data_IF_427994758564
#
_entry.id   IF_427994758564
#
_cell.length_a   1.000
_cell.length_b   1.000
_cell.length_c   1.000
_cell.angle_alpha   90.00
_cell.angle_beta   90.00
_cell.angle_gamma   90.00
#
_symmetry.space_group_name_H-M   'P 1'
#
loop_
_entity.id
_entity.type
_entity.pdbx_description
1 polymer ?
#
# COMPACT_ATOMS: atom_id res chain seq x y z
N UNK A 1 -7.40 22.10 -42.33
CA UNK A 1 -6.24 22.74 -40.82
C UNK A 1 -4.73 23.10 -41.65
N UNK A 2 -4.86 24.83 -41.54
CA UNK A 2 -3.79 25.48 -41.95
C UNK A 2 -2.60 25.21 -41.95
N UNK A 3 -1.94 25.38 -42.91
CA UNK A 3 0.08 25.41 -42.32
C UNK A 3 0.88 25.67 -41.04
N UNK A 4 0.14 26.70 -40.58
CA UNK A 4 0.63 27.25 -39.85
C UNK A 4 0.18 26.33 -38.19
N UNK A 5 -0.75 25.74 -38.23
CA UNK A 5 -1.59 24.82 -37.31
C UNK A 5 -0.70 23.17 -37.39
N UNK A 6 0.16 23.03 -38.58
CA UNK A 6 0.65 21.88 -38.84
C UNK A 6 1.88 22.15 -38.04
N UNK A 7 3.01 23.29 -38.49
CA UNK A 7 4.11 23.53 -37.87
C UNK A 7 3.61 23.84 -36.42
N UNK A 8 3.05 24.52 -35.77
CA UNK A 8 2.45 24.71 -34.28
C UNK A 8 2.74 23.38 -33.84
N UNK A 9 1.96 21.98 -34.43
CA UNK A 9 2.23 20.82 -33.99
C UNK A 9 3.50 20.08 -33.96
N UNK A 10 4.27 20.04 -34.92
CA UNK A 10 5.29 19.77 -35.27
C UNK A 10 6.45 20.35 -34.36
N UNK A 11 6.13 21.60 -33.60
CA UNK A 11 7.03 22.16 -33.31
C UNK A 11 7.06 21.28 -31.30
N UNK A 12 6.12 21.87 -31.10
CA UNK A 12 5.24 20.86 -29.92
C UNK A 12 5.67 19.48 -30.12
N UNK A 13 5.87 18.61 -30.93
CA UNK A 13 6.09 17.33 -30.86
C UNK A 13 7.72 17.30 -30.90
N UNK A 14 8.42 18.15 -30.98
CA UNK A 14 9.69 18.04 -31.36
C UNK A 14 10.28 18.63 -30.08
N UNK A 15 9.44 19.59 -29.15
CA UNK A 15 9.85 19.75 -28.37
C UNK A 15 9.21 18.42 -27.23
N UNK A 16 8.54 17.79 -26.84
CA UNK A 16 8.14 17.13 -26.64
C UNK A 16 9.02 15.62 -26.75
N UNK A 17 9.76 15.38 -27.86
CA UNK A 17 10.75 14.38 -27.85
C UNK A 17 12.23 15.16 -27.32
N UNK A 18 12.61 16.18 -27.54
CA UNK A 18 13.81 16.42 -26.56
C UNK A 18 13.72 16.61 -24.89
N UNK A 19 12.80 16.58 -24.37
CA UNK A 19 11.94 16.41 -23.22
C UNK A 19 12.35 14.98 -22.70
N UNK A 20 11.51 14.27 -23.65
CA UNK A 20 11.53 12.69 -23.56
C UNK A 20 13.06 12.20 -23.55
N UNK A 21 13.96 12.73 -24.15
CA UNK A 21 15.66 11.77 -24.39
C UNK A 21 16.28 12.63 -23.30
N UNK A 22 15.77 13.75 -22.99
CA UNK A 22 16.33 15.04 -21.31
C UNK A 22 16.02 13.45 -20.31
N UNK A 23 15.13 13.14 -20.38
CA UNK A 23 14.17 12.61 -19.30
C UNK A 23 15.09 11.20 -18.80
N UNK A 24 14.81 10.45 -19.99
CA UNK A 24 15.58 8.77 -20.54
C UNK A 24 17.03 8.88 -20.05
N UNK A 25 17.62 9.82 -20.59
CA UNK A 25 19.51 10.60 -20.09
C UNK A 25 19.27 10.20 -18.36
N UNK A 26 18.25 11.41 -17.67
CA UNK A 26 18.88 11.41 -16.71
C UNK A 26 18.17 10.22 -15.81
N UNK A 27 17.11 9.42 -16.42
CA UNK A 27 16.97 8.12 -15.10
C UNK A 27 18.12 7.08 -15.61
N UNK A 28 18.52 7.18 -16.66
CA UNK A 28 19.77 5.85 -17.11
C UNK A 28 21.00 6.02 -16.11
N UNK A 29 20.78 7.67 -15.80
CA UNK A 29 22.37 7.99 -15.25
C UNK A 29 21.86 8.48 -13.62
N UNK A 30 20.78 7.67 -13.21
CA UNK A 30 20.36 8.22 -11.79
C UNK A 30 20.88 7.14 -10.70
N UNK A 31 21.68 7.25 -10.01
CA UNK A 31 22.53 6.71 -8.67
C UNK A 31 20.96 6.25 -7.82
N UNK A 32 21.24 5.09 -7.19
CA UNK A 32 20.56 4.46 -6.23
C UNK A 32 20.51 5.77 -4.99
N UNK A 33 19.34 5.91 -4.13
CA UNK A 33 19.57 6.94 -3.11
C UNK A 33 19.84 6.34 -1.81
N UNK A 34 19.83 5.19 -1.96
CA UNK A 34 19.96 4.50 -0.50
C UNK A 34 21.68 3.59 -0.75
N UNK A 35 22.64 3.41 -0.09
CA UNK A 35 23.66 2.43 0.11
C UNK A 35 23.26 1.31 0.35
N UNK A 36 24.01 0.53 -0.54
CA UNK A 36 24.03 -1.27 -0.10
C UNK A 36 23.48 -1.25 0.94
N UNK A 37 22.72 -2.34 1.77
CA UNK A 37 22.91 -3.28 3.17
C UNK A 37 23.84 -3.57 3.77
N UNK A 38 23.70 -2.96 4.70
CA UNK A 38 25.12 -3.22 5.46
C UNK A 38 25.51 -4.75 5.50
N UNK A 39 26.48 -5.16 5.02
CA UNK A 39 26.95 -6.84 4.83
C UNK A 39 26.86 -7.78 6.32
N UNK A 40 27.33 -6.89 7.38
CA UNK A 40 26.95 -7.07 8.76
C UNK A 40 25.54 -7.42 9.32
N UNK A 41 24.49 -6.83 8.78
CA UNK A 41 23.23 -6.88 9.16
C UNK A 41 22.86 -8.41 8.08
N UNK A 42 23.28 -8.15 7.10
CA UNK A 42 23.50 -9.99 6.39
C UNK A 42 23.78 -10.70 6.98
N UNK A 43 25.06 -10.61 7.27
CA UNK A 43 25.94 -11.78 8.03
C UNK A 43 24.85 -12.90 9.41
N UNK A 44 23.92 -11.94 10.19
CA UNK A 44 23.00 -12.14 11.16
C UNK A 44 21.95 -13.20 10.39
N UNK A 45 21.52 -13.13 9.31
CA UNK A 45 20.43 -13.57 8.55
C UNK A 45 20.36 -15.44 8.53
N UNK A 46 19.45 -15.61 9.71
CA UNK A 46 19.48 -17.22 9.32
C UNK A 46 19.63 -18.13 7.84
N UNK A 47 19.25 -17.56 7.01
CA UNK A 47 19.75 -17.91 5.42
C UNK A 47 20.60 -16.80 4.37
N UNK A 48 20.91 -15.83 4.98
CA UNK A 48 22.04 -15.08 4.31
C UNK A 48 22.90 -15.92 3.27
N UNK A 49 23.36 -17.06 2.98
CA UNK A 49 23.53 -17.06 1.86
C UNK A 49 22.88 -17.61 0.68
N UNK A 50 21.80 -17.83 0.81
CA UNK A 50 20.51 -17.79 0.26
C UNK A 50 20.15 -16.10 -0.62
N UNK A 51 19.72 -15.87 0.38
CA UNK A 51 19.79 -13.85 -0.07
C UNK A 51 21.09 -13.38 -0.89
N UNK A 52 22.31 -13.89 -0.79
CA UNK A 52 23.38 -13.25 -1.60
C UNK A 52 23.46 -13.92 -3.15
N UNK A 53 22.63 -15.48 -2.81
CA UNK A 53 23.09 -15.85 -4.31
C UNK A 53 21.37 -15.55 -5.06
N UNK A 54 20.34 -15.28 -4.54
CA UNK A 54 19.89 -14.86 -5.31
C UNK A 54 18.93 -13.43 -5.28
N UNK A 55 19.75 -12.34 -4.47
CA UNK A 55 19.57 -11.02 -5.07
C UNK A 55 20.49 -10.10 -5.32
N UNK A 56 21.99 -10.97 -4.86
CA UNK A 56 23.03 -10.48 -4.88
C UNK A 56 23.31 -9.04 -4.46
N UNK A 57 24.45 -7.86 -4.68
CA UNK A 57 25.14 -6.97 -4.12
C UNK A 57 23.65 -5.96 -4.60
N UNK A 58 23.23 -6.05 -5.53
CA UNK A 58 21.95 -5.36 -6.36
C UNK A 58 20.47 -5.75 -5.96
N UNK A 59 20.08 -5.69 -4.40
CA UNK A 59 18.96 -5.98 -4.05
C UNK A 59 18.16 -4.64 -4.30
N UNK A 60 16.93 -4.92 -4.45
CA UNK A 60 15.48 -4.32 -4.77
C UNK A 60 15.61 -3.46 -3.39
N UNK A 61 14.67 -2.57 -3.68
CA UNK A 61 14.40 -1.78 -2.27
C UNK A 61 12.89 -1.93 -1.71
N UNK A 62 12.82 -2.50 -2.67
CA UNK A 62 10.86 -2.72 -2.59
C UNK A 62 10.06 -3.55 -3.74
N UNK A 63 8.92 -4.07 -3.53
CA UNK A 63 8.42 -4.67 -4.61
C UNK A 63 6.52 -3.80 -4.56
N UNK A 64 6.05 -4.17 -5.60
CA UNK A 64 4.57 -3.73 -5.58
C UNK A 64 4.07 -4.72 -6.48
N UNK A 65 2.57 -5.39 -5.78
CA UNK A 65 1.98 -6.11 -6.39
C UNK A 65 0.69 -5.43 -7.56
N UNK A 66 0.70 -5.39 -8.35
CA UNK A 66 -0.47 -4.71 -9.31
C UNK A 66 -1.54 -5.58 -9.18
N UNK A 67 -2.77 -5.28 -9.58
CA UNK A 67 -4.02 -5.55 -9.48
C UNK A 67 -4.38 -7.13 -10.22
N UNK A 68 -3.16 -7.19 -11.24
CA UNK A 68 -3.40 -8.55 -12.40
C UNK A 68 -2.58 -9.48 -11.17
N UNK A 69 -2.13 -9.23 -10.35
CA UNK A 69 -1.11 -9.92 -9.00
C UNK A 69 -0.18 -9.98 -9.97
N UNK A 70 0.85 -9.51 -10.77
CA UNK A 70 2.17 -9.55 -11.03
C UNK A 70 3.08 -8.60 -9.90
N UNK A 71 4.49 -8.97 -10.13
CA UNK A 71 5.39 -8.47 -9.08
C UNK A 71 6.08 -7.77 -9.59
N UNK A 72 6.04 -6.88 -8.93
CA UNK A 72 7.39 -5.63 -9.97
C UNK A 72 8.06 -5.17 -9.17
N UNK A 73 9.52 -4.89 -9.25
CA UNK A 73 10.90 -4.44 -8.05
C UNK A 73 10.37 -2.29 -8.31
N UNK A 74 11.00 -2.31 -7.29
CA UNK A 74 10.66 -1.14 -6.64
C UNK A 74 12.57 -0.91 -6.38
N UNK A 75 13.54 0.43 -6.92
CA UNK A 75 14.31 1.08 -6.53
C UNK A 75 14.58 2.66 -6.43
N UNK A 76 14.94 2.60 -5.01
CA UNK A 76 15.16 4.10 -5.10
C UNK A 76 16.29 5.02 -5.62
N UNK A 77 15.91 5.71 -6.09
CA UNK A 77 16.66 6.37 -7.13
C UNK A 77 17.16 8.42 -6.05
N UNK A 78 17.78 8.32 -6.21
CA UNK A 78 18.35 10.57 -6.37
C UNK A 78 17.53 10.72 -7.05
N UNK A 79 17.28 12.65 -6.59
CA UNK A 79 17.00 13.73 -7.52
C UNK A 79 15.90 13.14 -7.73
N UNK A 80 15.16 13.80 -8.99
CA UNK A 80 13.66 14.11 -9.01
C UNK A 80 12.51 12.79 -9.26
N UNK A 81 12.71 11.86 -9.13
CA UNK A 81 12.13 11.02 -10.14
C UNK A 81 12.24 9.72 -9.08
N UNK A 82 11.65 9.23 -7.90
CA UNK A 82 12.39 8.46 -6.79
C UNK A 82 12.19 7.05 -7.04
N UNK A 83 11.26 6.45 -8.15
CA UNK A 83 11.15 5.34 -8.44
C UNK A 83 10.61 4.97 -10.00
N UNK A 84 11.57 6.24 -11.05
CA UNK A 84 11.17 6.35 -12.17
C UNK A 84 9.54 6.03 -12.18
N UNK A 85 9.29 4.98 -13.25
CA UNK A 85 7.98 5.09 -13.53
C UNK A 85 7.16 3.82 -13.00
N UNK A 86 6.48 4.17 -12.56
CA UNK A 86 5.59 2.79 -11.55
C UNK A 86 4.37 2.56 -12.57
N UNK A 87 5.06 1.32 -13.62
CA UNK A 87 3.83 0.33 -14.60
C UNK A 87 4.48 -1.02 -14.38
N UNK A 88 3.36 -1.79 -14.77
CA UNK A 88 3.16 -2.81 -14.29
C UNK A 88 4.04 -3.41 -15.96
N UNK A 89 5.23 -4.13 -15.49
CA UNK A 89 6.12 -5.00 -16.86
C UNK A 89 4.61 -6.06 -17.39
N UNK A 90 3.77 -6.44 -16.93
CA UNK A 90 2.71 -7.12 -17.05
C UNK A 90 1.68 -6.82 -17.83
N UNK A 91 0.64 -6.24 -17.04
CA UNK A 91 -0.60 -5.58 -17.84
C UNK A 91 -0.08 -4.24 -18.24
N UNK A 92 0.40 -3.25 -18.13
CA UNK A 92 1.18 -1.67 -18.38
C UNK A 92 0.00 -1.01 -17.74
N UNK A 93 -0.67 -1.56 -16.68
CA UNK A 93 -1.34 -0.73 -15.52
C UNK A 93 -0.62 0.12 -14.81
N UNK A 94 -0.56 1.48 -14.80
CA UNK A 94 -0.06 2.68 -14.18
C UNK A 94 -0.71 2.38 -12.25
N UNK A 95 0.57 2.31 -11.51
CA UNK A 95 0.29 1.67 -10.12
C UNK A 95 -1.12 2.69 -9.61
N UNK A 96 -1.57 2.12 -8.84
CA UNK A 96 -2.90 2.42 -8.28
C UNK A 96 -3.48 2.41 -7.06
N UNK A 97 -4.45 2.91 -6.11
CA UNK A 97 -5.00 2.54 -5.21
C UNK A 97 -5.26 0.99 -4.90
N UNK A 98 -5.53 0.15 -6.01
CA UNK A 98 -5.58 -1.40 -6.04
C UNK A 98 -4.87 -2.04 -5.76
N UNK A 99 -3.61 -1.50 -6.10
CA UNK A 99 -2.18 -2.37 -6.17
C UNK A 99 -1.84 -1.98 -4.69
N UNK A 100 -0.63 -2.97 -4.51
CA UNK A 100 -0.40 -2.75 -2.87
C UNK A 100 1.64 -2.95 -2.46
N UNK A 101 1.76 -2.33 -1.95
CA UNK A 101 3.53 -1.88 -2.42
C UNK A 101 3.90 -2.27 -0.60
N UNK A 102 5.35 -2.87 -0.92
CA UNK A 102 6.16 -2.49 0.61
C UNK A 102 6.28 -1.62 0.88
N UNK A 103 6.52 -1.53 1.92
CA UNK A 103 6.97 -0.68 3.27
C UNK A 103 7.23 0.75 2.65
N UNK A 104 8.86 1.02 1.36
CA UNK A 104 9.04 1.88 0.99
C UNK A 104 8.26 2.75 0.78
N UNK A 105 7.12 2.68 -0.36
CA UNK A 105 6.23 3.42 -1.16
C UNK A 105 5.03 3.47 -0.11
N UNK A 106 4.29 3.78 0.44
CA UNK A 106 3.59 4.42 1.44
C UNK A 106 2.68 5.04 0.99
N UNK A 107 0.95 4.77 0.18
CA UNK A 107 0.09 5.87 0.31
C UNK A 107 0.05 6.86 0.96
N UNK A 108 -0.49 8.10 0.46
CA UNK A 108 -0.90 8.83 1.67
C UNK A 108 -2.07 9.90 1.71
N UNK A 109 -3.02 9.15 2.19
CA UNK A 109 -4.05 9.88 1.93
C UNK A 109 -4.09 11.72 2.11
N UNK A 110 -4.88 12.10 1.19
CA UNK A 110 -4.39 14.08 0.82
C UNK A 110 -5.03 14.48 2.04
N UNK A 111 -5.73 13.96 2.88
CA UNK A 111 -6.12 14.30 4.31
C UNK A 111 -4.71 14.54 4.94
N UNK A 112 -3.77 13.50 4.95
CA UNK A 112 -2.50 13.96 5.97
C UNK A 112 -1.24 14.55 5.54
N UNK A 113 -1.38 14.84 4.28
CA UNK A 113 -0.68 15.96 3.96
C UNK A 113 -0.50 17.69 4.28
N UNK A 114 0.72 17.50 5.12
CA UNK A 114 0.38 19.17 5.97
C UNK A 114 0.41 20.37 5.25
N UNK A 115 -0.49 20.90 5.78
CA UNK A 115 -0.35 22.34 4.26
C UNK A 115 0.50 23.51 4.79
N UNK A 116 1.08 23.13 5.88
CA UNK A 116 2.22 24.28 6.43
C UNK A 116 3.06 23.37 7.17
N UNK A 117 4.39 24.08 7.40
CA UNK A 117 5.67 23.70 8.73
C UNK A 117 6.08 22.36 8.27
N UNK A 118 6.16 22.11 6.18
CA UNK A 118 6.59 21.02 6.39
C UNK A 118 8.22 21.25 6.39
N UNK A 119 9.19 20.52 7.07
CA UNK A 119 10.40 20.52 6.87
C UNK A 119 11.24 19.82 5.64
N UNK A 120 12.16 20.06 5.21
CA UNK A 120 12.74 19.76 3.76
C UNK A 120 13.01 18.29 3.69
N UNK A 121 13.35 17.76 4.85
CA UNK A 121 13.69 16.47 5.07
C UNK A 121 12.29 15.41 4.40
N UNK A 122 11.19 15.93 5.67
CA UNK A 122 9.85 15.48 5.02
C UNK A 122 9.16 15.37 3.60
N UNK A 123 9.69 16.79 3.49
CA UNK A 123 9.36 16.88 2.19
C UNK A 123 10.28 15.86 0.78
N UNK A 124 11.34 16.04 1.26
CA UNK A 124 12.16 14.83 0.40
C UNK A 124 11.60 13.24 0.50
N UNK A 125 10.88 13.32 1.53
CA UNK A 125 10.76 11.80 1.82
C UNK A 125 9.09 11.54 1.16
N UNK A 126 8.45 12.42 0.72
CA UNK A 126 6.96 12.64 0.08
C UNK A 126 7.34 12.74 -1.58
N UNK A 127 6.39 12.22 -2.22
CA UNK A 127 6.22 11.70 -3.57
C UNK A 127 5.17 12.08 -4.48
N UNK A 128 4.89 11.99 -5.65
CA UNK A 128 3.75 11.41 -6.24
C UNK A 128 3.76 11.19 -7.51
N UNK A 129 2.78 10.60 -8.18
CA UNK A 129 3.03 9.77 -9.92
C UNK A 129 2.11 10.92 -10.22
N UNK A 130 2.55 10.69 -11.74
CA UNK A 130 1.53 10.87 -13.08
C UNK A 130 0.61 9.73 -12.93
N UNK A 131 -0.58 10.03 -13.41
CA UNK A 131 -1.84 8.70 -13.42
C UNK A 131 -1.67 8.68 -15.32
N UNK A 132 -1.20 9.52 -15.84
CA UNK A 132 -0.80 9.28 -17.17
C UNK A 132 0.12 8.45 -18.04
N UNK A 133 1.27 8.86 -17.01
CA UNK A 133 2.53 7.55 -17.52
C UNK A 133 3.15 7.10 -16.53
N UNK A 134 2.56 7.54 -15.35
CA UNK A 134 3.56 6.61 -13.84
C UNK A 134 4.47 6.90 -13.66
N UNK A 135 5.24 8.46 -14.45
CA UNK A 135 6.63 8.87 -13.95
C UNK A 135 6.39 9.96 -12.66
N UNK A 136 7.03 9.04 -11.21
CA UNK A 136 7.11 9.61 -10.37
C UNK A 136 7.96 10.87 -9.33
N UNK A 137 7.27 11.49 -9.24
CA UNK A 137 8.23 13.06 -8.86
C UNK A 137 8.41 12.97 -7.38
N UNK A 138 9.39 13.77 -6.80
CA UNK A 138 9.73 14.28 -5.29
C UNK A 138 8.60 15.31 -5.65
N UNK A 139 8.44 15.73 -3.70
CA UNK A 139 7.54 16.78 -3.75
C UNK A 139 8.76 17.59 -3.49
N UNK A 140 8.69 18.85 -3.72
CA UNK A 140 9.14 20.66 -3.92
C UNK A 140 9.17 21.21 -3.14
N UNK A 141 9.56 21.80 -2.05
CA UNK A 141 9.38 23.08 -1.13
C UNK A 141 9.06 24.10 -2.16
N UNK A 142 8.02 25.36 -2.19
CA UNK A 142 8.01 26.44 -2.50
C UNK A 142 8.50 27.54 -1.62
N UNK A 143 9.83 27.58 -1.95
CA UNK A 143 10.87 28.40 -1.30
C UNK A 143 9.92 29.76 -0.21
N UNK A 144 10.21 29.50 0.82
CA UNK A 144 10.02 30.74 2.27
C UNK A 144 8.66 30.04 2.96
N UNK A 145 7.86 29.72 1.99
CA UNK A 145 6.27 29.18 2.72
C UNK A 145 5.75 28.20 3.44
N UNK A 146 7.20 27.10 3.01
CA UNK A 146 6.86 25.62 3.90
C UNK A 146 5.96 24.85 3.64
N UNK A 147 5.76 25.33 2.60
CA UNK A 147 4.35 24.83 1.38
C UNK A 147 4.84 23.75 0.39
N UNK A 148 4.45 22.49 0.65
CA UNK A 148 4.79 21.45 -0.77
C UNK A 148 4.35 21.88 -1.64
N UNK A 149 5.34 21.89 -2.66
CA UNK A 149 4.58 22.15 -4.32
C UNK A 149 4.31 20.76 -4.64
N UNK A 150 3.14 20.25 -4.95
CA UNK A 150 2.72 19.70 -5.41
C UNK A 150 2.51 19.84 -7.11
N UNK A 151 2.93 21.25 -7.43
CA UNK A 151 2.62 21.83 -8.93
C UNK A 151 3.58 21.53 -9.76
N UNK A 152 3.79 20.29 -10.47
CA UNK A 152 4.89 19.95 -11.22
C UNK A 152 4.37 19.82 -12.77
N UNK A 153 5.49 20.01 -13.51
CA UNK A 153 4.50 19.39 -14.67
C UNK A 153 5.37 18.28 -15.06
N UNK A 154 4.58 17.43 -15.34
CA UNK A 154 4.99 15.62 -15.92
C UNK A 154 5.77 15.69 -17.25
N UNK A 155 6.34 15.05 -17.33
CA UNK A 155 7.54 15.10 -19.33
C UNK A 155 6.32 14.84 -19.78
N UNK A 156 5.28 13.79 -19.46
CA UNK A 156 4.30 13.68 -20.78
C UNK A 156 3.55 14.58 -20.94
N UNK A 157 3.77 15.83 -19.99
CA UNK A 157 3.04 17.22 -20.73
C UNK A 157 1.75 17.36 -19.27
N UNK A 158 1.48 16.32 -18.99
CA UNK A 158 0.36 16.42 -17.60
C UNK A 158 1.08 17.31 -16.64
N UNK A 159 -0.09 18.22 -16.42
CA UNK A 159 0.12 19.36 -15.28
C UNK A 159 -0.41 18.23 -13.70
N UNK A 160 0.52 18.76 -12.85
CA UNK A 160 0.16 17.85 -11.76
C UNK A 160 -1.14 18.46 -11.09
N UNK A 161 -2.29 17.51 -10.76
CA UNK A 161 -3.73 18.21 -10.12
C UNK A 161 -3.35 17.34 -9.00
N UNK A 162 -4.34 17.93 -7.83
CA UNK A 162 -4.46 17.49 -6.43
C UNK A 162 -4.49 16.44 -6.24
N UNK A 163 -5.42 15.19 -7.31
CA UNK A 163 -5.83 14.00 -7.18
C UNK A 163 -4.62 13.34 -8.14
N UNK A 164 -3.67 13.82 -7.84
CA UNK A 164 -2.72 12.84 -7.95
C UNK A 164 -2.00 12.49 -7.04
N UNK A 165 -2.00 10.96 -7.07
CA UNK A 165 -1.78 9.53 -5.97
C UNK A 165 -0.51 10.27 -5.63
N UNK A 166 -0.04 10.41 -4.12
CA UNK A 166 0.83 10.81 -2.92
C UNK A 166 0.87 9.61 -2.43
N UNK A 167 2.74 9.44 -2.21
CA UNK A 167 3.16 9.13 -1.15
C UNK A 167 4.55 9.19 -0.42
N UNK A 168 4.52 7.98 0.68
CA UNK A 168 5.51 8.38 1.41
C UNK A 168 6.62 7.17 0.72
N UNK A 169 7.71 8.04 1.06
CA UNK A 169 9.31 7.14 0.89
C UNK A 169 10.01 7.03 1.99
N UNK A 170 9.58 5.48 2.45
CA UNK A 170 10.52 4.96 3.79
C UNK A 170 11.63 4.37 3.44
N UNK A 171 12.41 3.88 4.32
CA UNK A 171 13.95 3.12 4.64
C UNK A 171 13.24 1.57 3.54
N UNK A 172 13.64 1.47 3.16
CA UNK A 172 14.17 -0.02 2.73
C UNK A 172 14.79 -1.33 3.21
N UNK A 173 14.88 -0.84 4.36
CA UNK A 173 15.49 -1.88 5.20
C UNK A 173 14.83 -2.54 5.80
N UNK A 174 13.70 -2.87 6.05
CA UNK A 174 12.44 -3.87 6.28
C UNK A 174 12.24 -5.03 5.26
N UNK A 175 12.22 -4.60 4.04
CA UNK A 175 12.38 -5.16 2.98
C UNK A 175 13.81 -6.07 2.53
N UNK A 176 15.37 -4.97 2.41
CA UNK A 176 16.33 -5.21 1.90
C UNK A 176 16.82 -6.70 2.95
N UNK A 177 16.42 -6.47 4.39
CA UNK A 177 16.72 -7.64 5.25
C UNK A 177 16.07 -9.25 5.27
N UNK A 178 14.81 -8.75 4.75
CA UNK A 178 14.26 -9.99 4.35
C UNK A 178 12.78 -10.22 3.24
N UNK A 179 13.43 -10.25 1.94
CA UNK A 179 12.80 -9.72 0.90
C UNK A 179 11.50 -11.00 0.54
N UNK A 180 11.80 -12.44 1.14
CA UNK A 180 11.09 -13.49 1.15
C UNK A 180 9.98 -12.98 1.69
N UNK A 181 10.06 -12.97 3.23
CA UNK A 181 9.11 -12.22 4.35
C UNK A 181 8.14 -11.19 4.00
N UNK A 182 8.89 -10.52 3.11
CA UNK A 182 7.80 -9.19 2.63
C UNK A 182 7.07 -9.44 1.50
N UNK A 183 8.31 -10.29 0.68
CA UNK A 183 7.28 -10.96 -0.62
C UNK A 183 5.88 -11.65 -0.18
N UNK A 184 5.92 -12.63 0.97
CA UNK A 184 4.64 -13.51 1.47
C UNK A 184 3.55 -12.26 2.36
N UNK A 185 3.93 -11.49 2.78
CA UNK A 185 3.08 -10.72 3.43
C UNK A 185 2.08 -9.68 2.60
N UNK A 186 3.12 -9.34 1.41
CA UNK A 186 2.23 -8.84 0.26
C UNK A 186 1.34 -9.63 -0.27
N UNK A 187 1.62 -10.96 -0.62
CA UNK A 187 0.85 -11.79 -1.57
C UNK A 187 -0.51 -12.18 -0.62
N UNK A 188 -0.14 -11.98 0.78
CA UNK A 188 -1.48 -12.41 1.90
C UNK A 188 -2.23 -11.28 1.98
N UNK A 189 -1.47 -9.67 1.71
CA UNK A 189 -2.87 -8.98 1.74
C UNK A 189 -3.21 -8.68 0.68
N UNK A 190 -2.83 -9.20 -0.57
CA UNK A 190 -3.55 -9.11 -1.97
C UNK A 190 -4.38 -9.88 -2.12
N UNK A 191 -4.50 -11.09 -1.67
CA UNK A 191 -5.27 -12.31 -1.32
C UNK A 191 -6.43 -11.89 -0.23
N UNK A 192 -6.18 -11.48 0.74
CA UNK A 192 -7.53 -10.35 1.62
C UNK A 192 -7.76 -9.70 1.02
N UNK A 193 -7.12 -8.59 0.22
CA UNK A 193 -8.04 -7.27 -0.45
C UNK A 193 -8.91 -8.10 -1.72
N UNK A 194 -8.08 -8.81 -2.06
CA UNK A 194 -9.12 -9.23 -3.45
C UNK A 194 -10.06 -10.24 -2.99
N UNK A 195 -10.45 -11.04 -1.54
CA UNK A 195 -11.26 -11.74 -0.99
C UNK A 195 -12.39 -10.80 -0.51
N UNK A 196 -12.20 -9.52 0.30
CA UNK A 196 -12.79 -8.64 0.39
C UNK A 196 -13.75 -7.97 -0.63
N UNK A 197 -12.91 -7.28 -1.58
CA UNK A 197 -13.76 -7.00 -3.19
C UNK A 197 -14.87 -8.41 -3.59
N UNK A 198 -14.45 -9.32 -3.37
CA UNK A 198 -15.63 -10.67 -3.97
C UNK A 198 -16.58 -10.37 -2.78
N UNK A 199 -16.58 -10.62 -1.14
CA UNK A 199 -17.46 -10.62 -0.34
C UNK A 199 -18.19 -9.19 -0.92
N UNK A 200 -17.62 -8.20 -0.63
CA UNK A 200 -18.08 -6.82 -0.78
C UNK A 200 -19.30 -6.73 -1.83
N UNK A 201 -18.88 -7.80 -2.93
CA UNK A 201 -20.17 -7.47 -3.84
C UNK A 201 -21.36 -8.76 -3.84
N UNK A 202 -20.82 -9.54 -3.17
CA UNK A 202 -22.37 -10.39 -2.56
C UNK A 202 -23.15 -9.74 -1.28
N UNK A 203 -22.60 -9.18 -0.75
CA UNK A 203 -23.15 -8.36 0.58
C UNK A 203 -24.48 -7.98 0.10
N UNK A 204 -24.47 -6.83 -0.82
CA UNK A 204 -25.62 -6.07 -1.64
C UNK A 204 -26.81 -7.19 -1.88
N UNK A 205 -26.03 -7.83 -2.87
CA UNK A 205 -26.66 -8.94 -3.73
C UNK A 205 -27.71 -9.89 -2.80
N UNK A 206 -27.18 -10.56 -1.58
CA UNK A 206 -27.97 -10.88 -0.58
C UNK A 206 -29.16 -10.32 -0.31
N UNK A 207 -29.20 -8.87 0.17
CA UNK A 207 -29.95 -8.01 0.78
C UNK A 207 -31.03 -7.96 -0.22
N UNK A 208 -30.59 -7.86 -1.74
CA UNK A 208 -31.58 -7.65 -2.68
C UNK A 208 -32.56 -8.79 -2.72
N UNK A 209 -32.02 -10.01 -2.62
CA UNK A 209 -32.35 -11.25 -2.47
C UNK A 209 -33.50 -11.09 -1.52
N UNK A 210 -33.05 -11.03 -0.45
CA UNK A 210 -33.50 -10.95 1.17
C UNK A 210 -35.22 -9.90 0.96
N UNK A 211 -34.85 -8.94 0.17
CA UNK A 211 -35.76 -7.78 0.14
C UNK A 211 -37.15 -8.12 -0.93
N UNK A 212 -36.68 -8.86 -2.08
CA UNK A 212 -37.66 -9.51 -3.18
C UNK A 212 -38.02 -10.40 -2.39
N UNK A 213 -37.36 -11.92 -2.06
CA UNK A 213 -38.33 -12.47 -1.25
C UNK A 213 -39.73 -12.11 -0.02
N UNK A 214 -39.04 -10.92 0.57
CA UNK A 214 -39.91 -10.74 1.53
C UNK A 214 -41.26 -9.76 0.72
N UNK A 215 -40.95 -9.46 -0.52
CA UNK A 215 -42.17 -8.74 -1.23
C UNK A 215 -42.94 -9.62 -1.97
N UNK A 216 -41.81 -10.66 -2.11
CA UNK A 216 -43.08 -11.96 -2.85
C UNK A 216 -44.04 -12.76 -1.74
N UNK A 217 -43.47 -13.20 -0.45
CA UNK A 217 -44.01 -13.83 0.42
C UNK A 217 -45.20 -13.03 1.10
N UNK A 218 -45.03 -11.31 0.87
CA UNK A 218 -46.14 -10.65 0.63
C UNK A 218 -47.79 -10.64 -0.31
N UNK A 219 -47.31 -11.14 -1.41
CA UNK A 219 -48.36 -11.69 -2.45
C UNK A 219 -49.17 -12.97 -2.68
N UNK A 220 -48.45 -13.78 -2.07
CA UNK A 220 -48.88 -15.20 -1.74
C UNK A 220 -49.31 -15.47 -0.56
N UNK A 221 -49.73 -14.59 0.30
CA UNK A 221 -51.02 -15.18 1.22
C UNK A 221 -52.51 -15.22 0.50
N UNK A 222 -53.18 -16.41 0.38
CA UNK A 222 -54.05 -16.87 -0.01
C UNK A 222 -54.65 -16.32 0.89
N UNK A 223 -56.05 -15.97 0.82
CA UNK A 223 -57.26 -15.92 2.07
C UNK A 223 -57.16 -17.16 2.65
N UNK A 224 -56.86 -17.61 4.17
CA UNK A 224 -57.05 -18.42 5.02
C UNK A 224 -58.54 -18.82 4.92
N UNK A 225 -58.96 -20.22 4.07
CA UNK A 225 -59.65 -21.01 4.77
C UNK A 225 -60.29 -21.34 6.14
N UNK A 226 -61.37 -20.71 6.55
CA UNK A 226 -61.49 -21.05 7.85
C UNK A 226 -61.36 -22.43 8.50
N UNK A 227 -60.80 -22.34 9.65
CA UNK A 227 -60.65 -23.50 10.23
C UNK A 227 -61.38 -24.40 10.73
N UNK A 228 -61.37 -25.91 10.60
CA UNK A 228 -61.57 -27.23 10.80
C UNK A 228 -60.79 -27.76 11.51
N UNK A 229 -60.92 -27.97 13.11
CA UNK A 229 -60.36 -28.51 13.87
C UNK A 229 -60.18 -30.22 13.91
N UNK A 230 -58.80 -30.26 13.91
CA UNK A 230 -58.40 -31.80 13.73
C UNK A 230 -57.29 -31.94 14.68
N UNK A 231 -57.96 -33.15 15.37
CA UNK A 231 -57.04 -33.93 16.38
C UNK A 231 -55.58 -34.12 16.19
N UNK A 232 -55.24 -33.92 17.40
CA UNK A 232 -53.57 -34.41 17.70
C UNK A 232 -53.40 -35.68 17.39
N UNK A 233 -52.70 -36.00 16.64
CA UNK A 233 -51.72 -37.33 16.24
C UNK A 233 -50.53 -37.29 17.28
N UNK A 234 -50.19 -38.54 17.97
CA UNK A 234 -48.95 -37.92 19.29
C UNK A 234 -48.04 -39.12 18.00
N UNK A 235 -46.88 -38.90 17.98
CA UNK A 235 -45.49 -39.68 17.29
C UNK A 235 -44.67 -39.87 18.09
N UNK A 236 -43.79 -41.12 17.81
CA UNK A 236 -43.30 -41.81 18.43
C UNK A 236 -42.06 -41.37 19.16
N UNK A 237 -41.51 -41.97 19.74
CA UNK A 237 -40.06 -41.44 20.59
C UNK A 237 -38.98 -41.91 19.32
N UNK A 238 -37.79 -41.41 19.12
CA UNK A 238 -37.02 -41.32 18.05
C UNK A 238 -35.74 -42.17 18.88
N UNK A 239 -35.32 -43.22 18.40
CA UNK A 239 -34.33 -43.88 19.01
C UNK A 239 -32.83 -43.18 18.77
N UNK A 240 -32.25 -43.26 19.64
CA UNK A 240 -30.72 -42.93 20.10
C UNK A 240 -29.84 -44.36 19.40
N UNK A 241 -28.83 -44.02 18.02
CA UNK A 241 -28.15 -44.37 17.58
C UNK A 241 -26.61 -44.35 18.64
N UNK A 242 -26.42 -45.21 19.74
CA UNK A 242 -24.90 -45.18 19.93
C UNK A 242 -23.42 -45.79 18.48
N UNK A 243 -23.06 -44.73 18.60
CA UNK A 243 -21.89 -44.97 17.64
C UNK A 243 -20.52 -44.95 18.01
N UNK A 244 -20.20 -46.27 18.19
CA UNK A 244 -18.50 -46.85 18.75
C UNK A 244 -17.63 -46.45 18.28
N UNK A 245 -16.53 -46.08 19.41
CA UNK A 245 -14.76 -45.60 19.15
C UNK A 245 -14.26 -46.09 17.66
N UNK A 246 -13.49 -45.81 16.69
CA UNK A 246 -11.97 -46.30 16.36
C UNK A 246 -11.70 -45.75 15.30
N UNK A 247 -10.66 -44.57 15.50
CA UNK A 247 -9.82 -44.74 14.39
C UNK A 247 -8.24 -43.09 15.20
N UNK A 248 -7.65 -43.77 15.41
CA UNK A 248 -6.00 -43.16 16.01
C UNK A 248 -5.80 -42.08 14.43
N UNK A 249 -5.64 -40.69 14.46
CA UNK A 249 -4.69 -40.05 13.34
C UNK A 249 -4.17 -38.81 14.40
N UNK A 250 -2.42 -39.24 13.84
CA UNK A 250 -1.74 -38.51 14.46
C UNK A 250 -2.21 -37.08 14.43
N UNK A 251 -1.78 -36.44 15.74
CA UNK A 251 -2.51 -34.72 15.92
C UNK A 251 -1.03 -34.08 15.63
N UNK A 252 -0.96 -33.39 14.76
CA UNK A 252 0.22 -32.40 14.36
C UNK A 252 -0.23 -31.50 15.68
N UNK A 253 0.74 -30.17 16.69
CA UNK A 253 0.02 -29.37 16.95
C UNK A 253 0.02 -27.98 16.80
N UNK A 254 -1.73 -27.94 16.08
CA UNK A 254 -1.89 -26.41 16.13
C UNK A 254 -2.42 -25.62 16.85
N UNK A 255 -1.10 -24.84 16.85
CA UNK A 255 -1.64 -24.10 18.02
C UNK A 255 -2.44 -22.87 17.45
N UNK A 256 -3.08 -21.90 17.95
CA UNK A 256 -3.84 -20.85 17.42
C UNK A 256 -3.10 -19.32 17.78
N UNK A 257 -2.27 -18.88 16.53
CA UNK A 257 -1.29 -18.04 16.93
C UNK A 257 -3.13 -16.66 16.29
N UNK A 258 -3.44 -16.60 18.20
CA UNK A 258 -4.35 -15.27 17.84
C UNK A 258 -2.95 -13.98 17.96
N UNK A 259 -2.50 -13.44 16.61
CA UNK A 259 -2.27 -12.32 16.85
C UNK A 259 -3.00 -10.99 16.67
N UNK A 260 -3.23 -10.41 17.85
CA UNK A 260 -4.27 -9.01 17.57
C UNK A 260 -2.99 -8.13 17.59
N UNK A 261 -3.22 -7.96 16.41
CA UNK A 261 -2.49 -6.43 15.40
C UNK A 261 -2.69 -5.55 16.32
N UNK A 262 -1.46 -4.53 16.65
CA UNK A 262 -2.03 -3.58 17.37
C UNK A 262 -2.35 -2.28 16.57
N UNK A 263 -4.08 -2.03 17.31
CA UNK A 263 -4.14 -0.57 16.39
C UNK A 263 -3.58 0.40 16.98
N UNK A 264 -3.04 1.92 16.28
CA UNK A 264 -2.25 2.44 16.62
C UNK A 264 -4.19 3.77 16.44
N UNK A 265 -3.76 4.04 17.26
CA UNK A 265 -4.95 4.96 17.74
C UNK A 265 -4.19 6.81 17.64
N UNK A 266 -4.32 7.16 16.43
CA UNK A 266 -3.55 8.61 16.66
C UNK A 266 -4.95 9.78 17.55
N UNK A 267 -4.48 10.22 18.42
CA UNK A 267 -5.54 11.36 19.00
C UNK A 267 -4.42 12.71 18.86
N UNK A 268 -5.31 13.32 18.16
CA UNK A 268 -4.62 15.24 18.07
C UNK A 268 -4.70 15.77 19.40
N UNK A 269 -3.69 15.74 19.99
CA UNK A 269 -3.76 17.10 21.06
C UNK A 269 -2.82 17.97 20.19
N UNK A 270 -2.79 19.38 20.52
CA UNK A 270 -3.00 20.77 20.25
C UNK A 270 -1.63 21.42 20.35
N UNK A 271 -0.56 20.56 21.32
CA UNK A 271 0.89 21.00 21.48
C UNK A 271 2.13 20.03 20.69
N UNK A 272 2.92 20.61 21.11
CA UNK A 272 4.29 20.52 19.88
C UNK A 272 4.64 19.04 20.02
N UNK A 273 4.72 18.00 20.84
CA UNK A 273 5.18 16.70 20.71
C UNK A 273 4.35 15.92 20.49
N UNK A 274 3.97 14.91 19.45
CA UNK A 274 3.65 13.68 19.10
C UNK A 274 4.11 12.84 19.69
N UNK A 275 3.64 12.52 20.55
CA UNK A 275 4.15 10.90 21.40
C UNK A 275 3.17 10.07 20.90
N UNK A 276 3.25 9.11 20.16
CA UNK A 276 2.78 8.00 19.90
C UNK A 276 2.82 6.81 20.83
N UNK A 277 1.65 6.78 22.19
CA UNK A 277 1.57 5.42 22.49
C UNK A 277 1.02 3.84 21.48
N UNK A 278 1.61 3.08 22.34
CA UNK A 278 1.14 2.02 21.78
C UNK A 278 0.72 0.70 22.68
N UNK A 279 -0.50 0.57 22.75
CA UNK A 279 -1.25 0.07 23.56
C UNK A 279 -1.29 -1.77 23.33
N UNK A 280 -0.04 -2.30 24.22
CA UNK A 280 -0.07 -3.87 24.20
C UNK A 280 -0.45 -4.25 25.39
N UNK A 281 -1.50 -5.68 25.16
CA UNK A 281 -1.76 -6.39 26.33
C UNK A 281 -0.51 -7.08 27.07
N UNK A 282 -0.63 -6.20 28.55
CA UNK A 282 0.46 -6.04 29.14
C UNK A 282 0.97 -4.65 29.91
N UNK A 283 0.50 -3.65 29.01
CA UNK A 283 1.04 -2.03 29.61
C UNK A 283 0.89 -1.37 28.86
N UNK A 284 0.92 0.27 28.78
CA UNK A 284 1.29 1.24 27.38
C UNK A 284 2.83 1.45 27.67
N UNK A 285 3.41 0.99 26.33
CA UNK A 285 4.46 1.52 26.39
C UNK A 285 4.79 2.92 25.34
N UNK A 286 5.55 3.93 26.20
CA UNK A 286 5.31 4.87 25.07
C UNK A 286 6.82 5.38 24.81
N UNK A 287 6.63 5.26 23.42
CA UNK A 287 7.91 5.33 22.32
C UNK A 287 8.17 6.62 21.81
N UNK A 288 9.55 6.99 22.68
CA UNK A 288 10.28 8.18 22.45
C UNK A 288 10.72 7.89 21.16
N UNK A 289 10.75 8.61 19.90
CA UNK A 289 11.46 8.62 18.76
C UNK A 289 12.87 9.06 19.09
N UNK A 290 13.35 8.13 18.67
CA UNK A 290 15.32 8.09 18.69
C UNK A 290 15.47 9.12 17.83
N UNK A 291 15.56 10.59 17.77
CA UNK A 291 16.19 11.60 16.98
C UNK A 291 17.76 11.30 17.41
N UNK A 292 18.03 11.05 16.19
CA UNK A 292 19.52 11.46 16.03
C UNK A 292 19.86 12.85 16.28
N UNK A 293 21.02 12.89 17.18
CA UNK A 293 21.60 14.22 17.57
C UNK A 293 22.90 14.08 17.03
N UNK A 294 23.43 14.60 15.85
CA UNK A 294 24.88 14.91 15.61
C UNK A 294 24.92 16.59 15.45
N UNK A 295 25.12 17.41 17.03
CA UNK A 295 25.48 18.20 17.12
C UNK A 295 27.21 18.78 17.18
N UNK A 296 27.42 18.71 15.85
CA UNK A 296 28.91 19.18 16.06
C UNK A 296 28.92 20.61 16.70
N UNK A 297 29.64 20.57 17.86
CA UNK A 297 30.09 21.53 18.54
C UNK A 297 30.86 22.25 18.19
N UNK A 298 30.95 24.01 17.14
CA UNK A 298 31.83 24.34 16.94
C UNK A 298 31.81 25.46 17.67
N UNK A 299 32.69 25.53 18.61
CA UNK A 299 33.30 26.49 19.29
C UNK A 299 33.69 27.92 18.98
N UNK A 300 33.15 28.97 18.51
CA UNK A 300 33.97 30.00 18.58
C UNK A 300 34.28 30.71 19.87
N UNK A 301 35.60 30.55 19.87
CA UNK A 301 36.01 31.53 21.18
C UNK A 301 36.38 32.79 20.52
N UNK A 302 35.75 33.67 20.42
CA UNK A 302 36.08 35.28 21.08
C UNK A 302 36.65 35.57 22.52
#
# INVERSE_FOLDING_TARGET
MSAFSRIAASFIAAQKLAKARDVKDYLDRANRAEAPLDPELRKNHPYSKLLWMTHGEWMEDGEYLCSCGAENKLHHFEGRYPFKYLRCDVCNRIFDAECISSEILTPIPRSCIPSRGVTKNLAHGMGQFCPQCGLTHRVELIDFTSIPSLHVYCQCGSRSTPDWFTFFINSPDTYRYDPNAAHVRLKEEWASKATEKVLGKQVPLLREIQTTRAKATKIMVPNKPTRSTVSAVQTPPRRQIISSKGASTGQWPTQPFTAKQPTAVCQKTPTFNNECTINRPGGKVLVKRAGIFDAGDSVLKI
#
